data_IF_161649337115
#
_entry.id   IF_161649337115
#
_cell.length_a   1.000
_cell.length_b   1.000
_cell.length_c   1.000
_cell.angle_alpha   90.00
_cell.angle_beta   90.00
_cell.angle_gamma   90.00
#
_symmetry.space_group_name_H-M   'P 1'
#
loop_
_entity.id
_entity.type
_entity.pdbx_description
1 polymer ?
#
# COMPACT_ATOMS: atom_id res chain seq x y z
N UNK A 1 -16.25 -38.64 5.85
CA UNK A 1 -16.46 -37.70 5.77
C UNK A 1 -15.65 -36.64 6.00
N UNK A 2 -14.32 -36.87 6.40
CA UNK A 2 -13.22 -35.91 6.56
C UNK A 2 -12.77 -34.95 5.96
N UNK A 3 -12.43 -35.35 4.38
CA UNK A 3 -11.94 -34.27 3.57
C UNK A 3 -13.20 -33.12 2.91
N UNK A 4 -14.15 -33.59 2.89
CA UNK A 4 -14.89 -32.16 2.55
C UNK A 4 -14.36 -30.90 3.44
N UNK A 5 -14.78 -31.28 4.83
CA UNK A 5 -14.60 -30.36 5.90
C UNK A 5 -12.97 -29.45 5.86
N UNK A 6 -11.81 -29.98 5.60
CA UNK A 6 -10.50 -29.76 5.20
C UNK A 6 -10.83 -28.78 3.86
N UNK A 7 -11.06 -28.74 2.93
CA UNK A 7 -11.08 -28.00 1.63
C UNK A 7 -12.20 -27.31 1.68
N UNK A 8 -13.44 -26.88 2.65
CA UNK A 8 -14.41 -26.07 2.85
C UNK A 8 -12.59 -24.91 3.27
N UNK A 9 -12.33 -25.49 4.90
CA UNK A 9 -11.72 -24.69 5.96
C UNK A 9 -10.67 -24.21 5.24
N UNK A 10 -10.11 -24.72 4.47
CA UNK A 10 -8.74 -24.29 3.42
C UNK A 10 -9.44 -22.81 2.47
N UNK A 11 -10.35 -23.02 1.64
CA UNK A 11 -11.20 -22.34 1.00
C UNK A 11 -11.96 -20.60 1.42
N UNK A 12 -12.33 -20.78 2.95
CA UNK A 12 -12.26 -19.89 3.76
C UNK A 12 -11.43 -18.97 4.35
N UNK A 13 -10.33 -19.95 4.67
CA UNK A 13 -8.93 -19.32 4.67
C UNK A 13 -8.45 -18.30 3.85
N UNK A 14 -8.64 -19.15 2.40
CA UNK A 14 -8.06 -18.53 1.31
C UNK A 14 -8.82 -16.83 1.01
N UNK A 15 -10.16 -17.04 0.95
CA UNK A 15 -11.37 -15.92 1.12
C UNK A 15 -10.94 -14.81 1.88
N UNK A 16 -11.12 -15.18 3.31
CA UNK A 16 -10.59 -13.90 4.53
C UNK A 16 -9.30 -13.76 3.70
N UNK A 17 -7.73 -14.44 3.38
CA UNK A 17 -6.83 -13.31 2.86
C UNK A 17 -6.72 -12.72 2.01
N UNK A 18 -7.24 -12.92 0.21
CA UNK A 18 -7.92 -12.39 -0.19
C UNK A 18 -8.95 -10.52 0.03
N UNK A 19 -9.52 -11.15 0.74
CA UNK A 19 -10.00 -9.71 1.28
C UNK A 19 -9.47 -8.73 2.33
N UNK A 20 -8.40 -9.39 3.28
CA UNK A 20 -7.81 -8.84 3.71
C UNK A 20 -6.63 -7.52 2.79
N UNK A 21 -6.26 -8.12 1.86
CA UNK A 21 -5.43 -7.88 0.61
C UNK A 21 -6.05 -6.75 0.14
N UNK A 22 -7.57 -6.73 -0.36
CA UNK A 22 -8.42 -5.69 -1.26
C UNK A 22 -8.53 -4.60 -0.45
N UNK A 23 -9.07 -4.63 1.12
CA UNK A 23 -8.72 -3.37 1.94
C UNK A 23 -7.71 -2.54 2.22
N UNK A 24 -6.34 -3.51 2.42
CA UNK A 24 -5.22 -3.01 2.45
C UNK A 24 -5.19 -2.05 0.90
N UNK A 25 -5.01 -2.61 -0.46
CA UNK A 25 -4.82 -1.92 -1.68
C UNK A 25 -6.17 -1.10 -1.32
N UNK A 26 -6.96 -0.98 -1.11
CA UNK A 26 -7.93 0.35 -1.21
C UNK A 26 -7.43 1.42 0.01
N UNK A 27 -7.04 0.85 0.99
CA UNK A 27 -6.64 2.30 1.66
C UNK A 27 -5.27 2.82 1.60
N UNK A 28 -4.20 1.64 0.56
CA UNK A 28 -3.28 2.07 -0.45
C UNK A 28 -3.56 3.32 -1.38
N UNK A 29 -4.34 3.24 -1.84
CA UNK A 29 -5.61 3.64 -3.55
C UNK A 29 -5.63 5.06 -2.46
N UNK A 30 -6.08 4.90 -1.35
CA UNK A 30 -6.73 6.58 -0.76
C UNK A 30 -5.74 7.71 -0.32
N UNK A 31 -4.48 6.67 0.27
CA UNK A 31 -3.13 7.86 0.87
C UNK A 31 -2.04 8.31 -0.87
N UNK A 32 -2.40 7.06 -1.68
CA UNK A 32 -1.75 7.59 -3.13
C UNK A 32 -2.43 8.78 -3.83
N UNK A 33 -1.58 9.82 -4.03
CA UNK A 33 -2.68 11.14 -4.92
C UNK A 33 -3.22 10.93 -6.36
N UNK A 34 -2.47 9.24 -6.73
CA UNK A 34 -3.15 9.14 -8.29
C UNK A 34 -3.58 7.66 -7.84
N UNK A 35 -4.03 7.31 -7.18
CA UNK A 35 -4.50 5.62 -6.72
C UNK A 35 -5.82 5.29 -7.44
N UNK A 36 -6.47 6.79 -7.70
CA UNK A 36 -7.97 6.24 -7.53
C UNK A 36 -8.32 5.61 -8.93
N UNK A 37 -7.78 4.88 -9.70
CA UNK A 37 -7.99 3.96 -11.07
C UNK A 37 -6.66 3.64 -11.44
N UNK A 38 -5.49 3.74 -11.08
CA UNK A 38 -4.26 2.21 -11.29
C UNK A 38 -4.82 0.92 -11.32
N UNK A 39 -4.35 0.41 -12.31
CA UNK A 39 -3.37 -1.24 -12.11
C UNK A 39 -3.06 -1.77 -10.98
N UNK A 40 -2.97 -3.00 -9.82
CA UNK A 40 -2.75 -3.21 -8.78
C UNK A 40 -1.02 -2.73 -9.00
N UNK A 41 -0.76 -3.98 -10.17
CA UNK A 41 1.21 -3.56 -10.11
C UNK A 41 1.47 -2.11 -10.74
N UNK A 42 0.60 -1.38 -11.09
CA UNK A 42 1.31 -0.03 -11.09
C UNK A 42 1.28 0.94 -9.88
N UNK A 43 0.05 0.69 -9.07
CA UNK A 43 -0.12 0.94 -7.59
C UNK A 43 1.15 1.12 -6.61
N UNK A 44 1.68 0.23 -6.49
CA UNK A 44 2.95 -0.35 -6.02
C UNK A 44 4.50 0.71 -6.54
N UNK A 45 4.52 0.38 -7.73
CA UNK A 45 5.20 1.69 -8.34
C UNK A 45 5.27 3.10 -8.24
N UNK A 46 4.07 3.24 -8.62
CA UNK A 46 3.32 4.64 -8.21
C UNK A 46 3.76 4.74 -6.44
N UNK A 47 3.45 3.90 -5.73
CA UNK A 47 3.62 4.10 -4.30
C UNK A 47 4.94 4.21 -4.10
N UNK A 48 5.84 3.54 -4.53
CA UNK A 48 7.52 3.97 -4.39
C UNK A 48 7.99 5.08 -4.79
N UNK A 49 7.35 5.55 -6.31
CA UNK A 49 8.06 6.64 -6.34
C UNK A 49 7.19 7.91 -5.30
N UNK A 50 6.30 7.73 -4.74
CA UNK A 50 5.27 9.03 -4.33
C UNK A 50 6.33 8.73 -2.97
N UNK A 51 6.97 8.09 -2.21
CA UNK A 51 7.65 7.81 -1.03
C UNK A 51 8.80 8.75 -1.31
N UNK A 52 9.34 7.98 -2.55
CA UNK A 52 10.78 8.98 -3.15
C UNK A 52 10.77 10.20 -2.99
N UNK A 53 9.43 11.23 -3.88
CA UNK A 53 9.23 12.06 -3.56
C UNK A 53 9.00 12.89 -2.56
N UNK A 54 8.70 12.06 -1.34
CA UNK A 54 8.20 12.61 -0.41
C UNK A 54 9.60 12.90 0.72
N UNK A 55 10.49 11.89 0.93
CA UNK A 55 11.98 12.08 0.85
C UNK A 55 12.33 13.02 0.28
N UNK A 56 12.29 13.08 -0.88
CA UNK A 56 13.50 14.22 -1.28
C UNK A 56 12.56 15.60 -0.62
N UNK A 57 11.37 15.66 -0.48
CA UNK A 57 10.97 17.13 -0.02
C UNK A 57 11.11 17.35 1.58
N UNK A 58 11.12 16.43 2.02
CA UNK A 58 11.61 16.79 3.35
C UNK A 58 12.88 16.80 3.44
N UNK A 59 13.99 16.03 3.01
CA UNK A 59 15.13 16.19 3.09
C UNK A 59 15.64 17.68 2.65
N UNK A 60 14.98 18.09 1.15
CA UNK A 60 15.16 19.91 1.12
C UNK A 60 14.60 20.60 2.28
N UNK A 61 13.72 20.60 2.59
CA UNK A 61 12.48 21.45 3.93
C UNK A 61 13.62 21.35 5.07
N UNK A 62 14.62 20.29 5.55
CA UNK A 62 15.57 19.68 6.63
C UNK A 62 16.78 20.76 6.23
N UNK A 63 17.30 20.62 5.26
CA UNK A 63 19.02 21.45 5.10
C UNK A 63 18.18 22.86 4.86
N UNK A 64 17.26 23.29 4.36
CA UNK A 64 17.08 24.82 4.88
C UNK A 64 16.64 25.05 6.03
N UNK A 65 16.00 24.61 6.63
CA UNK A 65 15.19 24.58 8.13
C UNK A 65 17.02 24.41 8.78
N UNK A 66 17.82 23.60 8.66
CA UNK A 66 18.84 24.06 9.50
C UNK A 66 19.90 25.06 8.75
N UNK A 67 19.45 25.76 7.55
CA UNK A 67 20.26 26.84 6.85
C UNK A 67 19.77 27.95 7.76
N UNK A 68 18.33 27.78 7.92
CA UNK A 68 17.96 29.25 8.76
C UNK A 68 17.27 29.28 10.69
N UNK A 69 17.97 27.86 10.46
CA UNK A 69 17.79 27.79 12.36
C UNK A 69 19.45 27.39 12.46
N UNK A 70 20.23 27.93 12.01
CA UNK A 70 21.67 28.25 12.16
C UNK A 70 22.13 29.43 12.64
#
# INVERSE_FOLDING_TARGET
MGYCKDIAKVKWRRRRRQVGVERRLKKLRRLVPSGAGSNPDRLFLKTAEHILQLRLQLNVLQALSKIFNA
#
